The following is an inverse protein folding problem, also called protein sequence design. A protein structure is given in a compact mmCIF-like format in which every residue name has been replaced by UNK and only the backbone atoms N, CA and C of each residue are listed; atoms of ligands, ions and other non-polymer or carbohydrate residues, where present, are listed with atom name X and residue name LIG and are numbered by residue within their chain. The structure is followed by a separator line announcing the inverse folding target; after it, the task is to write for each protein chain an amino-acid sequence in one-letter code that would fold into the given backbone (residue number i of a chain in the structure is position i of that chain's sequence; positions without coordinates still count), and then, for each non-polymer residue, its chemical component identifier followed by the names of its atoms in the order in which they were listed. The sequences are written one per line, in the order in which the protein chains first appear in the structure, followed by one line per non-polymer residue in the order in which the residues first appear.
data_IF_611487386324
#
_entry.id   IF_611487386324
#
_cell.length_a   1.000
_cell.length_b   1.000
_cell.length_c   1.000
_cell.angle_alpha   90.00
_cell.angle_beta   90.00
_cell.angle_gamma   90.00
#
_symmetry.space_group_name_H-M   'P 1'
#
loop_
_entity.id
_entity.type
_entity.pdbx_description
1 polymer ?
#
# COMPACT_ATOMS: atom_id res chain seq x y z
N UNK A 1 -30.13 4.15 -21.59
CA UNK A 1 -29.76 4.82 -20.05
C UNK A 1 -29.00 3.61 -19.28
N UNK A 2 -27.69 3.88 -18.98
CA UNK A 2 -26.80 2.89 -18.57
C UNK A 2 -27.14 2.37 -16.95
N UNK A 3 -27.51 1.63 -16.52
CA UNK A 3 -27.37 1.51 -15.28
C UNK A 3 -26.70 1.83 -14.53
N UNK A 4 -26.36 3.19 -13.13
CA UNK A 4 -25.22 3.26 -12.55
C UNK A 4 -25.31 2.22 -11.55
N UNK A 5 -23.91 1.46 -11.70
CA UNK A 5 -24.18 0.42 -10.41
C UNK A 5 -23.32 1.08 -8.97
N UNK A 6 -23.88 -0.18 -8.23
CA UNK A 6 -22.68 0.13 -6.97
C UNK A 6 -21.10 0.54 -6.82
N UNK A 7 -20.52 -0.06 -7.88
CA UNK A 7 -19.09 0.35 -8.35
C UNK A 7 -19.04 1.66 -8.63
N UNK A 8 -20.13 1.80 -9.79
CA UNK A 8 -19.76 3.56 -10.47
C UNK A 8 -19.78 4.62 -9.04
N UNK A 9 -20.56 4.15 -7.90
CA UNK A 9 -21.09 5.13 -6.84
C UNK A 9 -19.93 5.13 -6.29
N UNK A 10 -18.97 4.17 -5.92
CA UNK A 10 -18.07 4.14 -5.31
C UNK A 10 -17.13 5.07 -5.85
N UNK A 11 -16.79 4.72 -6.91
CA UNK A 11 -15.27 5.23 -7.79
C UNK A 11 -15.88 6.67 -7.71
N UNK A 12 -16.78 7.33 -7.48
CA UNK A 12 -17.39 8.67 -7.39
C UNK A 12 -17.16 9.20 -6.36
N UNK A 13 -17.53 8.76 -5.05
CA UNK A 13 -17.59 8.88 -3.90
C UNK A 13 -15.90 9.13 -3.50
N UNK A 14 -15.18 8.22 -3.84
CA UNK A 14 -13.59 7.96 -3.98
C UNK A 14 -13.05 8.89 -4.55
N UNK A 15 -13.40 9.56 -5.47
CA UNK A 15 -12.81 10.78 -6.36
C UNK A 15 -13.20 12.12 -6.06
N UNK A 16 -14.78 11.99 -5.27
CA UNK A 16 -15.09 13.49 -4.48
C UNK A 16 -13.98 13.49 -3.26
N UNK A 17 -13.90 12.40 -1.97
CA UNK A 17 -13.39 12.32 -1.55
C UNK A 17 -11.81 13.07 -1.78
N UNK A 18 -11.48 12.45 -2.46
CA UNK A 18 -9.77 12.56 -2.65
C UNK A 18 -9.73 14.53 -3.40
N UNK A 19 -10.82 14.57 -3.97
CA UNK A 19 -10.60 16.12 -4.31
C UNK A 19 -11.18 17.34 -3.20
N UNK A 20 -11.31 16.60 -2.17
CA UNK A 20 -11.74 17.46 -1.12
C UNK A 20 -10.81 17.31 0.15
N UNK A 21 -9.90 16.66 -0.18
CA UNK A 21 -8.41 15.89 0.41
C UNK A 21 -7.71 16.96 0.20
N UNK A 22 -7.83 17.12 -1.48
CA UNK A 22 -6.78 17.64 -1.84
C UNK A 22 -6.58 19.82 -1.31
N UNK A 23 -7.87 19.68 -1.11
CA UNK A 23 -7.85 21.44 -0.45
C UNK A 23 -7.91 21.05 0.80
N UNK A 24 -8.02 20.18 1.66
CA UNK A 24 -6.93 20.52 2.77
C UNK A 24 -5.82 20.44 3.67
N UNK A 25 -5.26 19.57 2.48
CA UNK A 25 -3.62 19.52 2.51
C UNK A 25 -3.02 20.86 2.80
N UNK A 26 -3.65 22.12 2.98
CA UNK A 26 -2.86 23.37 3.25
C UNK A 26 -3.07 23.90 4.79
N UNK A 27 -4.46 23.22 5.60
CA UNK A 27 -3.92 23.54 6.89
C UNK A 27 -4.22 22.87 8.37
N UNK A 28 -3.70 21.30 7.39
CA UNK A 28 -3.72 20.15 8.51
C UNK A 28 -2.43 20.57 9.33
N UNK A 29 -2.40 21.38 10.51
CA UNK A 29 -1.05 20.89 10.74
C UNK A 29 -1.52 19.31 11.70
N UNK A 30 0.08 19.13 11.22
CA UNK A 30 -0.32 17.47 11.76
C UNK A 30 -0.78 17.07 12.70
N UNK A 31 -1.22 16.30 12.96
CA UNK A 31 -1.70 15.77 14.07
C UNK A 31 -0.39 14.45 13.92
N UNK A 32 0.76 14.58 14.04
CA UNK A 32 2.10 13.82 13.98
C UNK A 32 1.53 12.14 15.21
N UNK A 33 0.71 11.70 14.04
CA UNK A 33 0.92 10.34 14.04
C UNK A 33 2.46 9.74 14.35
N UNK A 34 2.89 9.62 15.54
CA UNK A 34 3.83 9.26 16.12
C UNK A 34 4.42 7.99 15.03
N UNK A 35 5.55 8.01 14.03
CA UNK A 35 6.11 7.53 13.19
C UNK A 35 7.15 6.49 13.90
N UNK A 36 7.38 5.24 13.53
CA UNK A 36 8.47 4.21 14.10
C UNK A 36 9.68 3.85 12.95
N UNK A 37 10.42 4.09 12.96
CA UNK A 37 11.34 4.01 11.99
C UNK A 37 11.30 2.11 11.76
N UNK A 38 11.61 1.47 10.58
CA UNK A 38 11.44 0.12 10.26
C UNK A 38 12.37 0.42 9.40
N UNK A 39 13.20 -0.85 9.57
CA UNK A 39 14.60 -1.55 8.87
C UNK A 39 14.12 -2.67 8.89
N UNK A 40 14.54 -2.93 7.32
CA UNK A 40 14.98 -4.51 7.13
C UNK A 40 16.18 -5.06 6.25
N UNK A 41 17.22 -4.15 6.57
CA UNK A 41 18.15 -4.95 5.98
C UNK A 41 18.16 -4.76 4.57
N UNK A 42 17.21 -4.28 3.82
CA UNK A 42 17.02 -4.10 2.29
C UNK A 42 17.73 -2.84 2.03
N UNK A 43 18.87 -2.41 2.34
CA UNK A 43 19.25 -1.49 1.76
C UNK A 43 18.31 0.52 1.58
N UNK A 44 17.00 0.13 2.64
CA UNK A 44 16.42 1.31 2.22
C UNK A 44 15.21 1.50 4.04
N UNK A 45 15.13 2.33 4.45
CA UNK A 45 14.35 2.20 5.20
C UNK A 45 12.94 3.12 5.28
N UNK A 46 11.92 3.60 6.51
CA UNK A 46 10.71 4.34 5.80
C UNK A 46 10.44 4.06 7.28
N UNK A 47 9.17 4.78 7.58
CA UNK A 47 8.33 5.25 8.81
C UNK A 47 7.29 4.54 8.63
N UNK A 48 6.88 3.95 9.60
CA UNK A 48 5.53 3.89 10.27
C UNK A 48 4.69 4.04 11.28
N UNK A 49 3.06 4.26 10.68
CA UNK A 49 2.65 4.98 11.88
C UNK A 49 3.17 4.22 13.39
N UNK A 50 2.85 4.73 14.28
CA UNK A 50 2.96 4.15 15.61
C UNK A 50 2.04 3.45 15.75
N UNK A 51 1.83 1.84 16.69
CA UNK A 51 0.97 0.92 16.54
C UNK A 51 1.39 0.10 15.62
N UNK A 52 2.03 0.20 14.81
CA UNK A 52 1.97 -0.83 13.36
C UNK A 52 3.52 -2.08 14.27
N UNK A 53 3.19 -3.16 14.19
CA UNK A 53 4.50 -4.39 14.58
C UNK A 53 4.37 -5.16 13.36
N UNK A 54 5.53 -5.90 13.53
CA UNK A 54 5.97 -6.71 12.51
C UNK A 54 5.05 -8.05 13.24
N UNK A 55 4.29 -8.55 11.97
CA UNK A 55 3.40 -9.71 12.19
C UNK A 55 4.44 -10.81 12.81
N UNK A 56 3.88 -11.82 13.90
CA UNK A 56 4.45 -12.88 14.39
C UNK A 56 3.56 -13.92 13.06
N UNK A 57 4.89 -15.36 12.77
CA UNK A 57 3.86 -16.39 11.77
C UNK A 57 2.34 -16.38 12.41
N UNK A 58 1.64 -16.80 13.52
CA UNK A 58 0.36 -16.75 13.74
C UNK A 58 -0.36 -15.89 13.26
N UNK A 59 -0.15 -14.56 13.54
CA UNK A 59 -0.73 -13.36 12.84
C UNK A 59 -1.06 -13.17 11.57
N UNK A 60 0.21 -13.50 11.32
CA UNK A 60 -0.13 -13.94 9.51
C UNK A 60 -0.47 -14.91 8.46
N UNK A 61 -0.35 -15.96 9.09
CA UNK A 61 -1.19 -17.22 8.74
C UNK A 61 -2.80 -16.68 8.68
N UNK A 62 -2.91 -16.18 9.93
CA UNK A 62 -4.70 -15.64 9.82
C UNK A 62 -5.22 -14.77 8.89
N UNK A 63 -3.99 -13.59 8.35
CA UNK A 63 -4.41 -13.07 7.47
C UNK A 63 -4.25 -13.39 5.68
N UNK A 64 -3.05 -13.65 5.66
CA UNK A 64 -2.60 -14.54 4.54
C UNK A 64 -2.70 -15.93 4.52
N UNK A 65 -3.80 -16.60 4.24
CA UNK A 65 -3.49 -18.00 3.92
C UNK A 65 -2.81 -18.89 2.81
N UNK A 66 -2.47 -18.08 2.17
CA UNK A 66 -1.42 -19.28 1.25
C UNK A 66 0.11 -19.21 1.85
N UNK A 67 0.77 -20.38 1.42
CA UNK A 67 2.16 -20.71 2.13
C UNK A 67 3.48 -19.54 1.26
N UNK A 68 2.64 -18.84 0.62
CA UNK A 68 3.85 -17.87 -0.50
C UNK A 68 3.08 -16.00 0.58
N UNK A 69 3.70 -16.03 1.77
CA UNK A 69 3.29 -14.86 2.13
C UNK A 69 4.50 -13.94 1.89
N UNK A 70 4.33 -12.42 1.71
CA UNK A 70 5.20 -10.97 1.98
C UNK A 70 6.29 -11.70 3.06
N UNK A 71 7.27 -11.89 2.82
CA UNK A 71 8.11 -11.78 4.14
C UNK A 71 8.30 -10.86 5.02
N UNK A 72 7.65 -9.51 4.85
CA UNK A 72 7.41 -8.30 6.06
C UNK A 72 6.10 -8.10 5.56
N UNK A 73 5.67 -8.41 7.19
CA UNK A 73 4.10 -7.66 7.26
C UNK A 73 4.29 -7.40 8.33
N UNK A 74 3.60 -5.67 8.32
CA UNK A 74 3.18 -5.14 9.05
C UNK A 74 1.92 -4.86 9.91
N UNK A 75 1.39 -5.12 10.67
CA UNK A 75 0.14 -4.97 11.58
C UNK A 75 -0.36 -4.07 12.68
N UNK A 76 -1.46 -3.40 12.11
CA UNK A 76 -1.35 -2.26 13.82
C UNK A 76 -1.81 -3.22 15.06
N UNK A 77 -2.51 -2.36 16.08
CA UNK A 77 -2.46 -3.23 17.39
C UNK A 77 -4.38 -3.87 17.23
N UNK A 78 -5.07 -3.06 16.31
CA UNK A 78 -6.24 -3.87 16.22
C UNK A 78 -6.16 -4.79 15.09
N UNK A 79 -5.33 -4.99 14.32
CA UNK A 79 -5.33 -6.21 13.38
C UNK A 79 -6.06 -6.29 12.04
N UNK A 80 -6.60 -5.28 11.83
CA UNK A 80 -7.74 -4.70 10.86
C UNK A 80 -6.50 -4.06 9.73
N UNK A 81 -5.52 -3.24 10.02
CA UNK A 81 -5.08 -2.47 9.03
C UNK A 81 -3.11 -3.04 8.83
N UNK A 82 -2.75 -3.13 7.48
CA UNK A 82 -1.50 -3.66 7.32
C UNK A 82 -0.89 -3.27 6.26
N UNK A 83 0.80 -3.58 6.06
CA UNK A 83 1.48 -3.23 5.09
C UNK A 83 2.23 -4.35 4.96
N UNK A 84 2.48 -4.96 4.10
CA UNK A 84 3.08 -5.72 3.44
C UNK A 84 4.64 -5.25 2.38
N UNK A 85 5.61 -5.97 2.26
CA UNK A 85 7.36 -5.12 1.48
C UNK A 85 7.67 -6.60 1.09
N UNK A 86 7.88 -7.06 -0.06
CA UNK A 86 9.13 -7.72 -0.78
C UNK A 86 10.10 -7.51 -1.54
N UNK A 87 11.19 -7.89 -2.29
CA UNK A 87 12.06 -7.61 -3.26
C UNK A 87 11.25 -8.32 -4.50
N UNK A 88 11.16 -7.71 -5.25
CA UNK A 88 10.77 -8.49 -6.40
C UNK A 88 11.92 -9.20 -7.12
N UNK A 89 12.07 -10.07 -7.33
CA UNK A 89 12.74 -11.24 -8.08
C UNK A 89 12.72 -11.25 -9.49
N UNK A 90 12.61 -10.23 -10.02
CA UNK A 90 12.75 -9.73 -11.78
C UNK A 90 13.41 -9.04 -12.23
N UNK A 91 13.69 -9.14 -13.71
CA UNK A 91 14.88 -8.84 -14.16
C UNK A 91 15.07 -7.21 -14.27
N UNK A 92 16.07 -6.69 -13.70
CA UNK A 92 16.42 -5.24 -14.31
C UNK A 92 15.52 -4.31 -14.98
N UNK A 93 15.46 -4.87 -16.27
CA UNK A 93 15.71 -4.29 -17.47
C UNK A 93 13.89 -4.55 -17.17
N UNK A 94 13.27 -4.47 -16.82
CA UNK A 94 11.59 -4.42 -16.88
C UNK A 94 11.35 -3.14 -16.17
N UNK A 95 10.53 -1.24 -16.95
CA UNK A 95 10.35 -0.45 -16.21
C UNK A 95 8.82 -1.16 -14.81
N UNK A 96 9.19 -0.14 -13.77
CA UNK A 96 8.21 -0.37 -12.41
C UNK A 96 6.78 -0.25 -13.63
N UNK A 97 6.52 0.53 -14.04
CA UNK A 97 5.12 0.72 -15.12
C UNK A 97 4.64 -0.72 -15.42
N UNK A 98 5.58 -1.17 -16.18
CA UNK A 98 5.35 -2.71 -16.70
C UNK A 98 5.01 -3.88 -15.38
N UNK A 99 5.48 -4.00 -14.31
CA UNK A 99 5.26 -4.50 -13.54
C UNK A 99 3.90 -4.06 -12.70
N UNK A 100 3.72 -2.80 -13.00
CA UNK A 100 2.14 -2.32 -11.94
C UNK A 100 1.14 -3.17 -13.04
N UNK A 101 0.98 -2.70 -14.50
CA UNK A 101 0.02 -3.28 -15.11
C UNK A 101 -0.16 -4.98 -14.87
N UNK A 102 0.80 -5.30 -14.81
CA UNK A 102 1.24 -7.02 -14.70
C UNK A 102 0.35 -7.43 -13.19
N UNK A 103 0.64 -6.70 -12.13
CA UNK A 103 0.00 -7.00 -11.41
C UNK A 103 -1.46 -6.51 -11.14
N UNK A 104 -2.06 -6.28 -11.64
CA UNK A 104 -3.29 -5.39 -12.49
C UNK A 104 -4.18 -6.40 -12.93
N UNK A 105 -3.35 -7.37 -13.67
CA UNK A 105 -4.06 -8.35 -14.72
C UNK A 105 -3.95 -9.29 -14.13
N UNK A 106 -3.51 -9.99 -13.07
CA UNK A 106 -3.06 -10.87 -12.43
C UNK A 106 -4.38 -10.82 -11.03
N UNK A 107 -4.51 -9.92 -10.70
CA UNK A 107 -5.42 -9.73 -9.56
C UNK A 107 -6.62 -9.81 -10.62
N UNK A 108 -6.95 -9.47 -11.39
CA UNK A 108 -8.27 -9.37 -12.32
C UNK A 108 -8.48 -10.79 -12.66
N UNK A 109 -7.63 -11.49 -12.79
CA UNK A 109 -7.75 -13.07 -13.09
C UNK A 109 -7.67 -14.04 -11.80
N UNK A 110 -7.12 -13.50 -10.88
CA UNK A 110 -7.61 -14.17 -9.46
C UNK A 110 -9.26 -13.70 -9.02
N UNK A 111 -9.58 -12.58 -8.87
CA UNK A 111 -10.86 -12.14 -8.36
C UNK A 111 -11.46 -11.06 -9.19
N UNK A 112 -12.32 -11.74 -10.29
CA UNK A 112 -13.35 -10.76 -11.42
C UNK A 112 -13.49 -9.77 -10.70
N UNK A 113 -13.86 -9.80 -9.29
CA UNK A 113 -14.47 -8.65 -8.46
C UNK A 113 -13.67 -7.59 -8.44
N UNK A 114 -12.61 -7.79 -8.15
CA UNK A 114 -11.36 -6.33 -7.85
C UNK A 114 -12.04 -4.90 -9.05
N UNK A 115 -12.30 -3.99 -8.35
CA UNK A 115 -12.54 -2.86 -9.05
C UNK A 115 -11.19 -1.86 -8.51
N UNK A 116 -10.45 -1.76 -9.48
CA UNK A 116 -9.39 -0.41 -9.27
C UNK A 116 -10.26 0.91 -9.91
N UNK A 117 -9.54 2.18 -8.43
CA UNK A 117 -9.94 3.39 -8.47
C UNK A 117 -9.21 4.06 -9.07
N UNK A 118 -7.82 4.18 -8.56
CA UNK A 118 -6.79 5.53 -8.63
C UNK A 118 -5.57 4.82 -8.92
N UNK A 119 -4.57 5.55 -9.57
CA UNK A 119 -2.87 5.04 -9.90
C UNK A 119 -2.69 6.43 -10.11
N UNK A 120 -0.64 6.52 -9.77
CA UNK A 120 -0.22 7.69 -9.71
C UNK A 120 1.12 7.22 -9.66
N UNK A 121 1.85 8.40 -9.18
CA UNK A 121 2.95 8.25 -9.01
C UNK A 121 3.27 9.86 -7.78
N UNK A 122 3.79 9.39 -6.76
CA UNK A 122 4.31 9.92 -5.41
C UNK A 122 5.42 10.14 -5.24
N UNK A 123 6.34 10.61 -5.06
CA UNK A 123 8.05 10.84 -5.10
C UNK A 123 8.63 9.73 -5.18
N UNK A 124 8.65 9.34 -6.81
CA UNK A 124 9.24 8.15 -7.15
C UNK A 124 8.41 6.44 -7.02
N UNK A 125 7.65 6.82 -6.11
CA UNK A 125 6.63 5.55 -5.82
C UNK A 125 5.71 5.24 -7.02
N UNK A 126 5.30 4.47 -7.95
CA UNK A 126 3.89 3.62 -8.72
C UNK A 126 3.03 3.32 -7.51
N UNK A 127 2.11 3.75 -7.54
CA UNK A 127 0.93 3.17 -7.65
C UNK A 127 -0.26 2.81 -7.69
N UNK A 128 -1.64 2.09 -7.51
CA UNK A 128 -2.42 1.82 -7.76
C UNK A 128 -3.59 1.39 -6.52
N UNK A 129 -4.43 1.54 -6.34
CA UNK A 129 -5.55 1.32 -5.29
C UNK A 129 -6.54 0.37 -6.10
N UNK A 130 -7.17 -0.22 -5.06
CA UNK A 130 -8.59 -1.52 -5.47
C UNK A 130 -9.60 -1.70 -4.51
N UNK A 131 -10.10 -2.28 -4.74
CA UNK A 131 -11.61 -2.95 -4.27
C UNK A 131 -11.29 -4.36 -4.42
N UNK A 132 -10.86 -5.24 -3.25
CA UNK A 132 -10.97 -6.60 -3.26
C UNK A 132 -12.01 -7.32 -2.16
N UNK A 133 -12.10 -8.39 -1.97
CA UNK A 133 -12.10 -9.46 -1.33
C UNK A 133 -12.09 -10.11 -0.89
N UNK A 134 -11.64 -10.08 0.85
CA UNK A 134 -11.48 -11.60 2.02
C UNK A 134 -12.71 -12.24 2.54
N UNK A 135 -13.66 -13.66 1.55
CA UNK A 135 -14.48 -14.22 2.12
C UNK A 135 -15.48 -13.06 1.26
N UNK A 136 -16.47 -12.38 2.28
CA UNK A 136 -17.29 -11.95 2.43
C UNK A 136 -17.30 -10.07 2.76
N UNK A 137 -16.16 -9.91 3.22
CA UNK A 137 -15.40 -8.61 3.40
C UNK A 137 -14.96 -7.91 2.32
N UNK A 138 -15.14 -6.67 2.04
CA UNK A 138 -14.66 -5.61 1.35
C UNK A 138 -13.57 -5.06 2.08
N UNK A 139 -12.90 -5.12 1.43
CA UNK A 139 -11.40 -4.64 1.74
C UNK A 139 -10.42 -3.42 0.51
N UNK A 140 -9.88 -2.23 1.26
CA UNK A 140 -9.57 -1.62 0.54
C UNK A 140 -7.69 -2.37 0.51
N UNK A 141 -7.21 -2.45 -0.50
CA UNK A 141 -5.58 -2.74 -1.41
C UNK A 141 -5.44 -1.29 -1.59
N UNK A 142 -4.32 -0.91 -1.57
CA UNK A 142 -2.94 -0.29 -2.20
C UNK A 142 -1.99 -0.50 -2.04
N UNK A 143 -1.09 -1.10 -3.67
CA UNK A 143 -0.13 -1.65 -4.55
C UNK A 143 0.90 -0.53 -4.25
N UNK A 144 1.79 -0.45 -4.34
CA UNK A 144 2.78 0.67 -4.24
C UNK A 144 4.30 -0.27 -4.69
N UNK A 145 5.18 0.33 -6.09
CA UNK A 145 6.32 -0.38 -6.26
C UNK A 145 7.63 0.90 -6.20
N UNK A 146 8.54 0.94 -6.21
CA UNK A 146 9.73 1.95 -5.80
C UNK A 146 10.78 1.09 -6.09
N UNK A 147 11.95 1.72 -6.92
CA UNK A 147 13.38 1.34 -6.83
C UNK A 147 14.60 1.58 -6.07
N UNK A 148 15.05 1.36 -5.61
CA UNK A 148 16.37 1.47 -4.65
C UNK A 148 17.58 0.81 -4.74
N UNK A 149 18.43 1.76 -5.87
CA UNK A 149 19.74 1.00 -6.23
C UNK A 149 19.26 0.44 -7.49
N UNK A 150 19.39 -0.90 -7.26
CA UNK A 150 18.96 -1.94 -8.46
C UNK A 150 17.55 -3.13 -8.15
N UNK A 151 17.56 -2.75 -6.44
CA UNK A 151 16.18 -3.55 -6.56
C UNK A 151 14.86 -2.77 -6.25
N UNK A 152 14.22 -3.61 -7.14
CA UNK A 152 12.72 -3.14 -6.95
C UNK A 152 11.89 -3.71 -5.65
N UNK A 153 11.29 -2.98 -5.36
CA UNK A 153 10.00 -3.30 -4.00
C UNK A 153 9.07 -3.00 -3.93
N UNK A 154 7.88 -4.14 -3.71
CA UNK A 154 6.87 -4.27 -3.70
C UNK A 154 6.15 -4.40 -2.96
N UNK A 155 5.51 -3.19 -2.37
CA UNK A 155 4.73 -2.98 -1.12
C UNK A 155 2.65 -3.22 -1.52
N UNK A 156 2.23 -3.35 -0.23
CA UNK A 156 0.77 -3.14 -0.19
C UNK A 156 0.24 -2.54 1.12
N UNK A 157 -0.86 -1.58 0.96
CA UNK A 157 -1.54 -1.72 1.93
C UNK A 157 -2.93 -2.39 2.52
N UNK A 158 -3.13 -2.72 3.45
CA UNK A 158 -4.25 -2.87 2.82
C UNK A 158 -5.49 -2.66 4.59
N UNK A 159 -6.46 -2.46 4.19
CA UNK A 159 -7.55 -2.17 5.72
C UNK A 159 -9.15 -2.40 5.15
N UNK A 160 -9.86 -2.54 5.87
CA UNK A 160 -11.62 -2.54 5.48
C UNK A 160 -11.90 -1.46 4.96
N UNK A 161 -12.73 -1.64 3.59
CA UNK A 161 -13.04 -1.15 3.00
C UNK A 161 -13.64 0.63 3.35
N UNK A 162 -14.47 0.39 4.39
CA UNK A 162 -14.62 1.99 5.40
C UNK A 162 -13.59 2.29 5.87
N UNK A 163 -12.81 1.98 6.32
CA UNK A 163 -11.40 2.75 6.89
C UNK A 163 -10.72 3.39 5.93
N UNK A 164 -11.06 3.39 4.89
CA UNK A 164 -9.68 3.69 3.26
C UNK A 164 -9.49 5.43 3.30
N UNK A 165 -10.86 6.27 3.75
CA UNK A 165 -10.43 7.52 3.92
C UNK A 165 -9.30 7.80 4.83
N UNK A 166 -9.52 7.38 5.93
CA UNK A 166 -8.52 7.44 7.24
C UNK A 166 -7.62 7.27 6.71
N UNK A 167 -6.90 6.08 6.47
CA UNK A 167 -5.77 5.53 5.94
C UNK A 167 -4.88 5.51 4.71
N UNK A 168 -5.74 6.18 4.07
CA UNK A 168 -4.94 6.16 2.89
C UNK A 168 -4.08 7.26 2.61
N UNK A 169 -4.44 8.98 3.23
CA UNK A 169 -3.64 10.37 3.70
C UNK A 169 -2.29 9.55 4.54
N UNK A 170 -2.72 8.46 5.45
CA UNK A 170 -1.71 7.84 6.29
C UNK A 170 -0.04 6.96 5.29
N UNK A 171 -0.92 6.72 3.84
CA UNK A 171 0.05 5.56 3.26
C UNK A 171 0.80 6.69 2.23
N UNK A 172 0.08 8.00 1.97
CA UNK A 172 1.01 8.64 1.46
C UNK A 172 2.17 9.50 1.98
N UNK A 173 1.54 9.70 3.73
CA UNK A 173 2.79 10.13 4.65
C UNK A 173 3.61 8.84 4.44
N UNK A 174 3.44 7.47 4.48
CA UNK A 174 4.85 6.59 4.67
C UNK A 174 5.62 6.61 3.33
N UNK A 175 5.12 7.22 2.23
CA UNK A 175 5.58 7.25 0.89
C UNK A 175 7.02 8.56 1.05
N UNK A 176 6.60 9.33 1.75
CA UNK A 176 7.16 10.63 1.76
C UNK A 176 8.30 10.38 2.73
N UNK A 177 8.26 9.05 3.50
CA UNK A 177 9.59 8.87 4.39
C UNK A 177 10.75 7.62 4.35
N UNK A 178 10.42 6.86 2.58
CA UNK A 178 11.32 6.01 2.06
C UNK A 178 12.74 6.92 1.77
N UNK A 179 13.47 6.54 2.19
CA UNK A 179 14.45 6.50 1.73
C UNK A 179 15.84 5.37 1.77
N UNK A 180 16.70 5.76 0.91
CA UNK A 180 17.92 4.82 1.03
C UNK A 180 19.09 5.03 2.76
N UNK A 181 19.27 3.51 2.39
CA UNK A 181 19.81 3.63 4.26
C UNK A 181 21.38 3.96 3.88
N UNK A 182 21.76 5.41 4.68
CA UNK A 182 22.91 5.89 4.32
C UNK A 182 23.84 4.79 5.31
N UNK A 183 25.04 4.09 4.60
CA UNK A 183 25.95 3.08 5.03
C UNK A 183 26.78 4.38 5.95
N UNK A 184 26.86 4.15 7.49
CA UNK A 184 27.79 4.51 8.02
C UNK A 184 29.13 4.47 7.20
N UNK A 185 29.97 5.05 6.20
CA UNK A 185 31.10 4.54 5.81
C UNK A 185 31.84 5.26 7.96
N UNK A 186 32.18 4.05 8.34
CA UNK A 186 33.12 4.26 9.49
C UNK A 186 34.49 4.30 9.44
N UNK A 187 34.90 5.89 9.45
CA UNK A 187 36.05 6.41 9.47
C UNK A 187 37.14 5.03 10.58
#
# INVERSE_FOLDING_TARGET
MEQITNDDLDVFLIQIKKNLYKGQTKDRQSNTSAFARVNLGLGFEFLLPAGFGKADDQTAAGIFWSEKRPPNIFINEQKDAGFTLQILEEPETEPLNHNRENIKLILEKIDRRVVFYDQGEEKGILWFDYKGFAGNEVIYNLIFLFQIGEEKVLGSFFCPFEAYDRWRPVVFEVFSTVRKEEVDEGI
#
